data_IF_213314609180
#
_entry.id   IF_213314609180
#
_cell.length_a   1.000
_cell.length_b   1.000
_cell.length_c   1.000
_cell.angle_alpha   90.00
_cell.angle_beta   90.00
_cell.angle_gamma   90.00
#
_symmetry.space_group_name_H-M   'P 1'
#
loop_
_entity.id
_entity.type
_entity.pdbx_description
1 polymer ?
#
# COMPACT_ATOMS: atom_id res chain seq x y z
N UNK A 1 37.66 40.64 -36.84
CA UNK A 1 37.68 39.39 -35.63
C UNK A 1 37.14 39.78 -34.14
N UNK A 2 35.90 39.63 -34.53
CA UNK A 2 34.92 39.48 -33.66
C UNK A 2 33.56 39.04 -33.51
N UNK A 3 33.68 38.23 -32.54
CA UNK A 3 32.21 37.76 -32.25
C UNK A 3 32.15 36.57 -32.54
N UNK A 4 32.73 35.34 -31.96
CA UNK A 4 32.05 34.10 -31.59
C UNK A 4 32.28 33.12 -30.47
N UNK A 5 31.80 34.05 -29.78
CA UNK A 5 31.31 33.87 -27.71
C UNK A 5 30.38 33.99 -27.85
N UNK A 6 28.80 33.58 -28.00
CA UNK A 6 27.45 33.86 -27.25
C UNK A 6 26.56 32.34 -27.82
N UNK A 7 26.94 31.50 -28.09
CA UNK A 7 25.78 30.16 -28.29
C UNK A 7 26.21 29.36 -28.18
N UNK A 8 27.04 28.92 -26.53
CA UNK A 8 26.70 27.13 -26.09
C UNK A 8 26.32 27.60 -24.28
N UNK A 9 24.91 28.21 -24.44
CA UNK A 9 23.85 27.53 -23.32
C UNK A 9 23.19 26.73 -23.92
N UNK A 10 23.92 25.63 -24.51
CA UNK A 10 23.09 24.21 -24.03
C UNK A 10 22.38 23.97 -23.16
N UNK A 11 21.27 23.66 -23.16
CA UNK A 11 20.50 23.44 -22.13
C UNK A 11 20.70 21.80 -20.99
N UNK A 12 22.23 22.27 -20.46
CA UNK A 12 22.00 20.89 -18.91
C UNK A 12 21.05 20.95 -18.85
N UNK A 13 20.48 19.72 -19.40
CA UNK A 13 18.92 19.58 -18.12
C UNK A 13 19.66 19.16 -16.96
N UNK A 14 18.40 20.10 -15.97
CA UNK A 14 19.25 20.50 -15.03
C UNK A 14 18.32 18.78 -14.07
N UNK A 15 19.56 18.19 -13.48
CA UNK A 15 19.53 17.17 -12.95
C UNK A 15 19.50 17.28 -11.34
N UNK A 16 18.72 17.30 -10.69
CA UNK A 16 18.84 17.27 -9.01
C UNK A 16 19.09 15.85 -8.78
N UNK A 17 19.96 15.94 -7.45
CA UNK A 17 20.07 14.49 -6.52
C UNK A 17 19.39 14.77 -5.61
N UNK A 18 19.04 13.02 -5.24
CA UNK A 18 18.72 13.05 -3.53
C UNK A 18 19.21 13.94 -2.23
N UNK A 19 20.39 14.18 -2.65
CA UNK A 19 21.72 14.23 -1.80
C UNK A 19 21.54 15.59 -1.91
N UNK A 20 21.16 16.36 -2.96
CA UNK A 20 20.82 17.97 -3.00
C UNK A 20 19.21 18.44 -2.25
N UNK A 21 18.53 17.51 -2.54
CA UNK A 21 17.36 17.65 -1.98
C UNK A 21 17.40 17.61 -0.31
N UNK A 22 17.86 16.45 0.01
CA UNK A 22 17.95 16.09 1.30
C UNK A 22 18.84 17.25 2.29
N UNK A 23 19.60 18.18 1.28
CA UNK A 23 20.63 19.06 1.71
C UNK A 23 19.62 20.66 2.01
N UNK A 24 18.52 20.28 1.31
CA UNK A 24 17.28 21.76 1.57
C UNK A 24 16.53 21.19 2.61
N UNK A 25 16.22 19.70 2.49
CA UNK A 25 15.62 19.87 3.70
C UNK A 25 15.96 19.63 5.11
N UNK A 26 17.47 19.68 4.80
CA UNK A 26 18.20 19.77 6.61
C UNK A 26 18.00 21.55 6.67
N UNK A 27 17.88 21.99 5.52
CA UNK A 27 17.90 23.63 6.50
C UNK A 27 17.04 24.47 6.00
N UNK A 28 15.90 24.01 5.91
CA UNK A 28 14.28 24.09 6.06
C UNK A 28 14.21 24.82 4.52
N UNK A 29 14.72 24.73 3.65
CA UNK A 29 14.21 25.52 2.01
C UNK A 29 13.69 24.59 1.30
N UNK A 30 13.28 23.56 1.77
CA UNK A 30 13.18 22.02 0.62
C UNK A 30 11.42 23.27 0.16
N UNK A 31 11.04 22.89 -1.34
CA UNK A 31 10.20 23.39 -1.83
C UNK A 31 8.58 21.21 -1.76
N UNK A 32 8.08 21.00 -1.03
CA UNK A 32 7.35 20.19 -1.13
C UNK A 32 5.81 20.62 -1.21
N UNK A 33 5.37 19.60 -2.10
CA UNK A 33 3.91 19.67 -2.71
C UNK A 33 3.67 18.27 -2.39
N UNK A 34 1.81 18.26 -2.30
CA UNK A 34 1.16 17.24 -2.58
C UNK A 34 1.32 16.72 -4.46
N UNK A 35 0.98 16.08 -4.49
CA UNK A 35 0.75 15.45 -5.93
C UNK A 35 -0.91 16.26 -6.90
N UNK A 36 -1.52 16.60 -5.82
CA UNK A 36 -2.82 17.63 -6.04
C UNK A 36 -2.21 19.08 -6.17
N UNK A 37 -1.27 19.56 -5.40
CA UNK A 37 -0.74 20.65 -5.31
C UNK A 37 0.04 20.83 -6.55
N UNK A 38 0.53 19.93 -6.97
CA UNK A 38 1.80 19.77 -8.15
C UNK A 38 0.66 20.01 -9.41
N UNK A 39 0.02 19.36 -9.43
CA UNK A 39 -1.16 19.11 -11.10
C UNK A 39 -2.09 20.45 -10.93
N UNK A 40 -2.11 21.36 -9.68
CA UNK A 40 -2.96 22.44 -9.86
C UNK A 40 -1.83 23.47 -10.16
N UNK A 41 -0.09 23.48 -9.71
CA UNK A 41 0.60 24.00 -10.30
C UNK A 41 1.36 24.21 -11.72
N UNK A 42 1.12 22.89 -11.98
CA UNK A 42 1.38 22.64 -13.70
C UNK A 42 0.04 23.00 -14.29
N UNK A 43 -1.39 23.29 -14.23
CA UNK A 43 -2.21 23.70 -14.76
C UNK A 43 -2.06 25.52 -15.25
N UNK A 44 -1.48 25.79 -13.84
CA UNK A 44 -1.84 27.28 -13.51
C UNK A 44 -0.29 28.03 -14.55
N UNK A 45 0.97 27.72 -14.50
CA UNK A 45 2.02 27.75 -14.22
C UNK A 45 2.65 26.78 -15.52
N UNK A 46 2.36 25.92 -15.97
CA UNK A 46 3.32 24.81 -16.59
C UNK A 46 3.90 24.11 -16.37
N UNK A 47 4.19 22.81 -16.78
CA UNK A 47 5.28 22.26 -16.45
C UNK A 47 6.58 22.60 -16.05
N UNK A 48 7.04 23.14 -16.74
CA UNK A 48 8.84 23.60 -16.63
C UNK A 48 8.62 24.81 -15.18
N UNK A 49 7.83 25.61 -15.35
CA UNK A 49 7.60 26.17 -13.66
C UNK A 49 7.59 25.57 -12.48
N UNK A 50 6.96 24.11 -12.58
CA UNK A 50 6.73 23.39 -11.53
C UNK A 50 8.00 22.67 -11.21
N UNK A 51 8.79 21.96 -12.31
CA UNK A 51 10.10 21.16 -12.30
C UNK A 51 10.67 22.57 -11.49
N UNK A 52 10.90 23.83 -11.87
CA UNK A 52 11.66 24.77 -11.09
C UNK A 52 11.81 25.44 -9.92
N UNK A 53 10.46 24.93 -9.45
CA UNK A 53 10.47 25.28 -8.11
C UNK A 53 10.22 24.03 -6.90
N UNK A 54 9.86 22.75 -7.62
CA UNK A 54 9.76 21.95 -6.31
C UNK A 54 10.76 20.81 -6.39
N UNK A 55 10.47 20.42 -5.15
CA UNK A 55 11.64 19.48 -5.16
C UNK A 55 11.26 18.30 -4.63
N UNK A 56 10.28 18.03 -4.02
CA UNK A 56 9.78 16.97 -3.43
C UNK A 56 8.07 16.61 -3.82
N UNK A 57 7.32 16.02 -4.24
CA UNK A 57 6.14 15.90 -4.28
C UNK A 57 5.57 14.62 -3.34
N UNK A 58 4.40 14.55 -2.55
CA UNK A 58 4.21 13.37 -1.59
C UNK A 58 3.06 12.75 -2.40
N UNK A 59 2.63 11.37 -2.31
CA UNK A 59 1.90 10.57 -2.93
C UNK A 59 1.38 9.64 -1.51
N UNK A 60 0.04 9.28 -2.31
CA UNK A 60 -0.25 8.38 -1.03
C UNK A 60 -1.36 6.86 -1.62
N UNK A 61 -1.66 6.25 -0.66
CA UNK A 61 -2.80 5.69 -0.93
C UNK A 61 -3.21 4.42 0.67
N UNK A 62 -4.66 4.65 0.74
CA UNK A 62 -5.29 3.83 1.79
C UNK A 62 -6.02 2.73 1.36
N UNK A 63 -6.01 1.40 1.61
CA UNK A 63 -6.80 0.70 0.92
C UNK A 63 -6.86 -0.66 1.72
N UNK A 64 -7.51 -1.43 1.35
CA UNK A 64 -7.15 -3.02 1.97
C UNK A 64 -6.97 -3.79 1.19
N UNK A 65 -6.00 -3.89 2.07
CA UNK A 65 -4.23 -4.91 1.92
C UNK A 65 -4.44 -6.77 2.20
N UNK A 66 -5.72 -7.26 1.94
CA UNK A 66 -5.42 -9.02 2.25
C UNK A 66 -4.59 -9.32 2.72
N UNK A 67 -3.23 -8.88 2.01
CA UNK A 67 -2.24 -9.74 2.17
C UNK A 67 -0.97 -9.74 3.10
N UNK A 68 -1.87 -8.39 3.92
CA UNK A 68 -0.63 -7.83 4.87
C UNK A 68 -0.52 -8.49 6.08
N UNK A 69 0.04 -8.89 7.02
CA UNK A 69 0.44 -9.53 8.12
C UNK A 69 1.76 -8.91 9.35
N UNK A 70 2.17 -9.11 10.47
CA UNK A 70 2.68 -8.99 11.05
C UNK A 70 3.32 -10.02 12.07
N UNK A 71 4.86 -10.25 11.92
CA UNK A 71 5.76 -11.24 12.45
C UNK A 71 5.84 -10.66 13.87
N UNK A 72 5.52 -11.50 15.02
CA UNK A 72 5.38 -11.24 16.57
C UNK A 72 6.57 -11.93 16.97
N UNK A 73 7.42 -11.17 18.15
CA UNK A 73 8.43 -12.09 18.93
C UNK A 73 8.12 -11.66 20.35
N UNK A 74 7.54 -12.75 21.39
CA UNK A 74 7.11 -12.67 22.28
C UNK A 74 8.33 -12.47 23.30
N UNK A 75 9.83 -13.22 23.18
CA UNK A 75 10.34 -13.78 24.48
C UNK A 75 9.82 -14.93 24.49
N UNK A 76 10.61 -15.45 25.62
CA UNK A 76 10.51 -16.58 26.36
C UNK A 76 9.93 -16.76 27.90
N UNK A 77 8.76 -17.58 27.68
CA UNK A 77 8.53 -17.87 29.28
C UNK A 77 9.07 -18.79 30.12
N UNK A 78 8.88 -18.63 31.78
CA UNK A 78 9.98 -19.60 32.48
C UNK A 78 8.73 -20.58 33.29
N UNK A 79 8.54 -21.95 32.68
CA UNK A 79 9.88 -22.55 31.69
C UNK A 79 9.35 -21.95 30.29
N UNK A 80 10.45 -22.30 29.81
CA UNK A 80 10.05 -21.79 28.44
C UNK A 80 9.25 -23.17 27.43
N UNK A 81 8.72 -22.18 26.58
CA UNK A 81 7.79 -22.70 25.56
C UNK A 81 8.11 -22.74 23.72
N UNK A 82 8.56 -23.76 23.15
CA UNK A 82 8.25 -23.96 21.34
C UNK A 82 6.80 -23.77 21.58
N UNK A 83 6.10 -22.56 20.50
CA UNK A 83 4.74 -22.60 20.24
C UNK A 83 4.66 -23.43 18.92
N UNK A 84 3.95 -24.26 19.29
CA UNK A 84 3.11 -25.27 18.35
C UNK A 84 1.84 -24.97 17.21
N UNK A 85 1.40 -24.31 18.31
CA UNK A 85 0.07 -23.24 17.54
C UNK A 85 -0.39 -22.70 18.94
N UNK A 86 -0.97 -21.01 17.97
CA UNK A 86 -0.75 -19.81 18.56
C UNK A 86 -1.78 -19.30 18.17
N UNK A 87 -2.56 -18.53 19.49
CA UNK A 87 -4.15 -17.49 18.98
C UNK A 87 -3.61 -16.50 19.53
N UNK A 88 -4.62 -15.79 18.87
CA UNK A 88 -4.17 -14.19 19.11
C UNK A 88 -5.86 -13.60 19.40
N UNK A 89 -6.59 -13.13 20.48
CA UNK A 89 -8.17 -12.85 20.39
C UNK A 89 -8.64 -13.93 19.77
N UNK A 90 -8.52 -15.45 20.07
CA UNK A 90 -8.96 -16.83 19.25
C UNK A 90 -9.17 -16.43 17.64
N UNK A 91 -7.94 -15.74 17.02
CA UNK A 91 -7.26 -15.50 15.51
C UNK A 91 -6.13 -16.76 15.96
N UNK A 92 -6.33 -17.68 15.09
CA UNK A 92 -4.93 -18.72 15.14
C UNK A 92 -3.86 -17.92 14.28
N UNK A 93 -2.30 -17.46 15.00
CA UNK A 93 -1.92 -17.09 14.01
C UNK A 93 -0.46 -18.27 13.50
N UNK A 94 -0.13 -17.67 12.79
CA UNK A 94 1.04 -18.99 12.02
C UNK A 94 1.98 -19.47 12.97
N UNK A 95 2.67 -20.34 13.08
CA UNK A 95 3.86 -20.83 13.85
C UNK A 95 4.83 -21.37 12.25
N UNK A 96 5.77 -22.02 13.38
CA UNK A 96 6.93 -23.14 12.64
C UNK A 96 8.08 -21.63 12.32
N UNK A 97 8.26 -19.96 12.92
CA UNK A 97 9.34 -19.79 12.62
C UNK A 97 10.97 -19.89 13.71
N UNK A 98 10.75 -18.98 14.46
CA UNK A 98 12.12 -19.31 16.18
C UNK A 98 10.34 -19.67 16.87
N UNK A 99 11.11 -20.49 18.28
CA UNK A 99 10.33 -20.64 19.23
C UNK A 99 9.22 -19.63 19.85
N UNK A 100 8.95 -18.30 19.62
CA UNK A 100 8.15 -17.63 20.51
C UNK A 100 7.84 -16.95 19.25
N UNK A 101 7.90 -16.80 18.16
CA UNK A 101 7.77 -16.07 17.08
C UNK A 101 6.29 -17.14 16.48
N UNK A 102 5.34 -15.63 15.72
CA UNK A 102 4.39 -16.01 15.29
C UNK A 102 4.20 -15.07 14.32
N UNK A 103 3.02 -15.50 12.76
CA UNK A 103 2.79 -14.26 11.93
C UNK A 103 1.16 -14.27 12.59
N UNK A 104 0.86 -13.04 12.85
CA UNK A 104 -0.06 -13.12 12.31
C UNK A 104 -0.87 -12.59 10.79
N UNK A 105 -1.57 -13.49 9.99
CA UNK A 105 -2.09 -12.87 8.50
C UNK A 105 -3.91 -11.71 9.04
N UNK A 106 -4.13 -11.00 8.32
CA UNK A 106 -4.74 -9.99 8.41
C UNK A 106 -6.16 -10.63 7.84
N UNK A 107 -6.35 -11.48 7.09
CA UNK A 107 -7.37 -12.44 6.23
C UNK A 107 -7.79 -13.39 7.48
N UNK A 108 -7.01 -13.89 8.18
CA UNK A 108 -7.00 -14.97 9.02
C UNK A 108 -8.19 -14.39 10.22
N UNK A 109 -9.47 -15.78 10.16
CA UNK A 109 -10.61 -15.09 11.10
C UNK A 109 -10.96 -15.69 12.71
N UNK A 110 -11.47 -15.24 13.19
CA UNK A 110 -11.79 -15.93 14.42
C UNK A 110 -12.70 -17.17 14.16
N UNK A 111 -12.04 -17.84 15.61
CA UNK A 111 -12.60 -19.35 15.31
C UNK A 111 -14.26 -19.29 15.73
N UNK A 112 -14.53 -18.47 16.57
CA UNK A 112 -15.89 -17.97 17.57
C UNK A 112 -16.38 -17.10 16.35
N UNK A 113 -16.06 -15.86 16.53
CA UNK A 113 -16.89 -14.63 16.00
C UNK A 113 -16.92 -14.82 14.31
N UNK A 114 -16.15 -15.31 13.47
CA UNK A 114 -16.12 -15.46 12.15
C UNK A 114 -15.45 -14.11 11.20
N UNK A 115 -16.59 -13.51 10.69
CA UNK A 115 -16.29 -12.39 9.65
C UNK A 115 -16.34 -11.27 10.97
N UNK A 116 -16.42 -11.24 11.96
CA UNK A 116 -16.71 -10.37 12.95
C UNK A 116 -15.61 -9.37 13.64
N UNK A 117 -14.46 -10.64 13.19
CA UNK A 117 -13.38 -10.27 13.81
C UNK A 117 -12.00 -11.31 12.85
N UNK A 118 -10.77 -10.68 13.42
CA UNK A 118 -9.84 -11.65 13.01
C UNK A 118 -8.23 -10.67 12.22
N UNK A 119 -7.42 -11.23 11.77
CA UNK A 119 -6.12 -10.67 12.05
C UNK A 119 -5.61 -9.66 11.62
N UNK A 120 -6.89 -8.67 11.15
CA UNK A 120 -6.43 -7.21 10.71
C UNK A 120 -7.29 -6.44 11.80
N UNK A 121 -7.98 -7.05 12.61
CA UNK A 121 -8.59 -6.59 13.65
C UNK A 121 -7.34 -6.85 14.93
N UNK A 122 -6.35 -7.88 14.79
CA UNK A 122 -5.78 -8.24 16.13
C UNK A 122 -4.56 -7.15 15.75
N UNK A 123 -4.33 -6.82 14.51
CA UNK A 123 -3.09 -6.22 14.13
C UNK A 123 -3.78 -4.49 14.91
N UNK A 124 -4.66 -4.02 14.40
CA UNK A 124 -5.56 -2.41 14.65
C UNK A 124 -5.41 -2.25 15.99
N UNK A 125 -5.90 -3.57 16.96
CA UNK A 125 -5.94 -3.51 18.17
C UNK A 125 -4.68 -3.58 18.59
N UNK A 126 -3.25 -4.03 18.01
CA UNK A 126 -2.04 -3.96 19.03
C UNK A 126 -1.75 -2.76 18.70
N UNK A 127 -1.56 -2.02 17.74
CA UNK A 127 -1.73 -0.47 17.07
C UNK A 127 -2.00 0.24 18.13
N UNK A 128 -3.57 0.02 18.35
CA UNK A 128 -3.61 0.25 19.45
C UNK A 128 -3.72 0.39 21.21
N UNK A 129 -2.38 -0.33 21.17
CA UNK A 129 -2.25 -0.54 22.43
C UNK A 129 -3.10 -1.35 23.29
N UNK A 130 -4.38 -1.79 23.15
CA UNK A 130 -5.41 -2.89 23.78
C UNK A 130 -4.37 -4.45 24.18
N UNK A 131 -4.96 -4.91 25.03
CA UNK A 131 -4.50 -6.42 25.47
C UNK A 131 -5.46 -7.09 24.58
N UNK A 132 -4.41 -8.42 24.52
CA UNK A 132 -4.70 -9.15 23.56
C UNK A 132 -4.01 -10.47 24.25
N UNK A 133 -5.23 -11.46 24.39
CA UNK A 133 -5.17 -12.79 24.73
C UNK A 133 -4.21 -13.85 24.08
N UNK A 134 -3.15 -14.14 24.88
CA UNK A 134 -2.38 -15.39 23.76
C UNK A 134 -2.70 -16.36 24.84
N UNK A 135 -2.61 -17.50 23.14
CA UNK A 135 -3.11 -18.85 23.90
C UNK A 135 -2.30 -19.64 23.02
N UNK A 136 -1.38 -20.74 23.75
CA UNK A 136 -0.26 -21.36 22.79
C UNK A 136 -0.50 -22.80 23.35
N UNK A 137 0.00 -23.62 22.03
CA UNK A 137 -0.10 -25.35 22.73
C UNK A 137 1.32 -25.24 22.02
N UNK A 138 2.27 -26.41 22.43
CA UNK A 138 3.35 -27.26 22.03
C UNK A 138 3.03 -28.74 22.31
N UNK A 139 4.11 -29.68 22.01
CA UNK A 139 4.53 -30.97 22.87
C UNK A 139 5.49 -31.48 23.96
N UNK A 140 6.44 -30.25 23.42
CA UNK A 140 6.89 -30.42 24.91
C UNK A 140 8.32 -31.06 24.49
N UNK A 141 9.57 -30.46 24.92
CA UNK A 141 11.14 -30.61 24.72
C UNK A 141 12.18 -30.28 25.62
N UNK A 142 12.82 -31.26 25.97
CA UNK A 142 13.80 -31.10 27.28
C UNK A 142 14.65 -29.72 27.41
N UNK A 143 14.60 -28.74 25.94
CA UNK A 143 14.80 -27.48 25.99
C UNK A 143 13.95 -26.75 26.43
N UNK A 144 12.36 -27.11 26.05
CA UNK A 144 10.89 -26.24 25.75
C UNK A 144 10.31 -27.18 26.38
N UNK A 145 10.04 -27.21 27.68
CA UNK A 145 9.36 -27.67 28.63
C UNK A 145 7.50 -27.63 28.70
N UNK A 146 7.58 -26.49 28.51
CA UNK A 146 6.34 -26.30 28.96
C UNK A 146 5.28 -26.60 27.32
N UNK A 147 4.17 -27.09 27.91
CA UNK A 147 2.95 -27.54 26.39
C UNK A 147 2.05 -26.60 26.71
N UNK A 148 1.43 -25.51 27.43
CA UNK A 148 0.74 -24.49 27.08
C UNK A 148 1.06 -23.77 27.67
N UNK A 149 0.89 -22.59 27.28
CA UNK A 149 0.95 -21.04 27.74
C UNK A 149 -0.72 -20.38 27.19
N UNK A 150 -1.14 -19.63 28.90
CA UNK A 150 -2.52 -18.69 28.31
C UNK A 150 -1.82 -17.53 29.30
N UNK A 151 -1.55 -16.55 28.27
CA UNK A 151 -1.47 -15.14 29.21
C UNK A 151 -2.07 -13.49 28.39
N UNK A 152 -2.05 -12.51 28.38
CA UNK A 152 -2.06 -11.15 28.11
C UNK A 152 -1.18 -10.46 28.05
N UNK A 153 -0.83 -9.38 26.59
CA UNK A 153 0.04 -8.62 26.70
C UNK A 153 -0.40 -7.64 26.02
N UNK A 154 0.21 -6.24 25.87
CA UNK A 154 0.47 -5.49 24.64
C UNK A 154 1.08 -5.16 23.47
N UNK A 155 1.29 -4.39 23.19
CA UNK A 155 2.33 -4.23 21.68
C UNK A 155 3.31 -3.75 22.53
N UNK A 156 3.88 -3.09 23.61
CA UNK A 156 4.74 -2.90 24.55
C UNK A 156 5.65 -3.75 25.28
N UNK A 157 4.49 -5.38 25.04
CA UNK A 157 5.42 -6.33 26.56
C UNK A 157 6.19 -7.25 24.95
N UNK A 158 6.41 -7.12 23.59
CA UNK A 158 6.63 -7.77 22.60
C UNK A 158 8.20 -7.29 22.74
N UNK A 159 8.98 -8.15 21.68
CA UNK A 159 10.63 -7.75 21.51
C UNK A 159 10.55 -6.98 20.52
N UNK A 160 10.21 -7.54 19.09
CA UNK A 160 9.50 -7.05 17.93
C UNK A 160 8.34 -7.24 17.22
N UNK A 161 7.86 -6.63 16.86
CA UNK A 161 6.22 -5.98 16.37
C UNK A 161 6.67 -5.80 14.63
N UNK A 162 6.74 -6.12 13.76
CA UNK A 162 6.75 -5.93 12.00
C UNK A 162 5.76 -6.49 11.30
N UNK A 163 4.93 -4.70 10.32
CA UNK A 163 4.09 -5.19 9.84
C UNK A 163 4.89 -5.40 8.73
N UNK A 164 4.64 -6.38 7.91
CA UNK A 164 5.03 -7.12 6.40
C UNK A 164 3.46 -7.03 5.57
N UNK A 165 3.85 -5.94 4.81
CA UNK A 165 3.08 -5.96 3.77
C UNK A 165 3.60 -6.52 2.57
N UNK A 166 3.04 -7.14 1.65
CA UNK A 166 3.96 -8.35 0.64
C UNK A 166 3.20 -7.52 -0.94
N UNK A 167 2.41 -6.82 -0.88
CA UNK A 167 1.59 -6.39 -2.13
C UNK A 167 1.00 -5.03 -1.29
N UNK A 168 1.19 -4.30 -2.07
CA UNK A 168 0.54 -2.87 -1.96
C UNK A 168 0.74 -1.65 -3.08
N UNK A 169 0.45 -0.79 -2.99
CA UNK A 169 0.42 0.56 -4.18
C UNK A 169 0.30 0.28 -4.91
N UNK A 170 -1.46 -0.73 -5.86
CA UNK A 170 -1.17 -1.14 -6.72
C UNK A 170 -1.05 -0.36 -7.87
N UNK A 171 -0.50 -0.58 -8.67
CA UNK A 171 -0.25 1.05 -9.87
C UNK A 171 -1.55 1.04 -10.67
N UNK A 172 -2.30 0.22 -11.53
CA UNK A 172 -3.81 0.23 -11.93
C UNK A 172 -4.28 -1.30 -12.01
N UNK A 173 -5.30 -1.17 -10.43
CA UNK A 173 -6.03 -2.48 -10.22
C UNK A 173 -7.21 -2.40 -10.78
N UNK A 174 -7.65 -3.12 -11.30
CA UNK A 174 -9.16 -3.41 -12.48
C UNK A 174 -10.29 -3.22 -11.38
N UNK A 175 -10.85 -2.36 -11.61
CA UNK A 175 -12.46 -2.53 -11.25
C UNK A 175 -13.51 -3.43 -11.84
N UNK A 176 -13.58 -4.35 -11.09
CA UNK A 176 -15.11 -4.78 -10.49
C UNK A 176 -16.40 -4.92 -10.68
N UNK A 177 -17.69 -5.85 -11.06
CA UNK A 177 -18.88 -5.94 -11.97
C UNK A 177 -19.30 -7.52 -11.94
N UNK A 178 -20.53 -7.56 -12.08
CA UNK A 178 -21.14 -8.90 -12.19
C UNK A 178 -22.55 -9.37 -12.98
N UNK A 179 -22.06 -9.97 -13.94
CA UNK A 179 -23.14 -10.25 -15.13
C UNK A 179 -24.04 -11.24 -14.74
N UNK A 180 -24.03 -12.08 -13.53
CA UNK A 180 -25.13 -13.26 -13.31
C UNK A 180 -25.99 -12.84 -12.20
N UNK A 181 -27.42 -13.28 -11.97
CA UNK A 181 -28.41 -12.82 -11.69
C UNK A 181 -28.42 -12.91 -10.36
N UNK A 182 -27.54 -13.35 -9.49
CA UNK A 182 -27.11 -13.47 -8.01
C UNK A 182 -25.87 -12.32 -7.61
N UNK A 183 -26.21 -11.78 -6.23
CA UNK A 183 -25.07 -11.22 -5.96
C UNK A 183 -23.73 -11.45 -5.50
N UNK A 184 -22.50 -11.21 -5.47
CA UNK A 184 -21.49 -11.43 -5.50
C UNK A 184 -21.04 -10.89 -4.00
N UNK A 185 -20.07 -11.45 -3.26
CA UNK A 185 -19.47 -11.07 -2.06
C UNK A 185 -18.26 -11.65 -2.18
N UNK A 186 -17.00 -10.59 -2.44
CA UNK A 186 -16.00 -10.40 -3.08
C UNK A 186 -14.86 -9.59 -2.42
N UNK A 187 -13.85 -9.54 -2.28
CA UNK A 187 -12.70 -8.57 -1.89
C UNK A 187 -12.68 -6.94 -2.50
N UNK A 188 -13.49 -7.31 -3.77
CA UNK A 188 -13.95 -5.52 -4.29
C UNK A 188 -15.21 -4.89 -3.72
N UNK A 189 -15.71 -6.02 -2.47
CA UNK A 189 -17.23 -5.35 -1.55
C UNK A 189 -18.15 -6.02 -2.61
N UNK A 190 -19.47 -5.97 -2.70
CA UNK A 190 -20.79 -6.47 -2.61
C UNK A 190 -21.00 -5.95 -3.81
N UNK A 191 -20.96 -7.54 -5.00
CA UNK A 191 -21.18 -7.01 -6.85
C UNK A 191 -22.84 -7.32 -6.98
N UNK A 192 -23.62 -6.08 -7.13
CA UNK A 192 -24.91 -6.60 -7.49
C UNK A 192 -25.19 -7.58 -8.87
N UNK A 193 -26.22 -7.81 -8.95
CA UNK A 193 -26.93 -8.81 -9.94
C UNK A 193 -26.86 -8.09 -11.68
N UNK A 194 -26.98 -8.56 -12.43
CA UNK A 194 -26.64 -8.16 -14.21
C UNK A 194 -26.13 -6.73 -14.16
N UNK A 195 -25.03 -6.42 -13.57
CA UNK A 195 -24.32 -4.98 -13.93
C UNK A 195 -24.58 -4.21 -12.91
N UNK A 196 -25.40 -4.34 -12.32
CA UNK A 196 -26.10 -3.80 -11.20
C UNK A 196 -25.12 -2.71 -10.77
N UNK A 197 -23.69 -2.39 -10.17
CA UNK A 197 -22.89 -1.56 -9.95
C UNK A 197 -21.53 -1.89 -10.48
N UNK A 198 -20.27 -1.00 -10.19
CA UNK A 198 -18.93 -0.73 -10.31
C UNK A 198 -18.51 -0.72 -9.40
N UNK A 199 -17.13 -1.54 -8.28
CA UNK A 199 -16.36 -1.45 -7.98
C UNK A 199 -14.84 -1.49 -7.72
N UNK A 200 -14.12 -0.64 -7.76
CA UNK A 200 -12.74 -0.28 -7.72
C UNK A 200 -11.75 0.20 -6.27
N UNK A 201 -10.97 -0.64 -6.86
CA UNK A 201 -10.19 0.00 -5.75
C UNK A 201 -8.64 0.67 -5.89
N UNK A 202 -7.80 1.29 -5.49
CA UNK A 202 -7.23 2.72 -5.63
C UNK A 202 -7.43 4.11 -5.46
N UNK A 203 -6.45 5.02 -5.47
CA UNK A 203 -6.66 6.15 -4.96
C UNK A 203 -6.01 6.99 -6.73
N UNK A 204 -6.17 6.35 -7.78
CA UNK A 204 -6.32 7.15 -9.04
C UNK A 204 -4.68 7.88 -9.18
N UNK A 205 -4.97 9.47 -9.61
CA UNK A 205 -3.85 10.23 -9.97
C UNK A 205 -2.80 10.11 -8.06
N UNK A 206 -2.96 9.76 -6.79
CA UNK A 206 -2.41 10.17 -5.84
C UNK A 206 -1.56 8.80 -5.59
N UNK A 207 -1.62 7.68 -6.22
CA UNK A 207 -1.16 6.47 -5.90
C UNK A 207 0.38 6.73 -6.38
N UNK A 208 1.13 6.60 -5.70
CA UNK A 208 2.31 6.56 -5.53
C UNK A 208 3.62 5.36 -6.86
N UNK A 209 2.97 4.09 -7.22
CA UNK A 209 3.33 3.83 -8.59
C UNK A 209 2.48 4.14 -10.07
N UNK A 210 1.83 5.20 -9.90
CA UNK A 210 1.00 5.94 -11.10
C UNK A 210 1.96 7.29 -11.25
N UNK A 211 2.68 7.68 -10.18
CA UNK A 211 3.30 8.91 -10.04
C UNK A 211 4.81 8.21 -10.39
N UNK A 212 5.47 7.44 -10.59
CA UNK A 212 6.59 6.61 -10.79
C UNK A 212 6.78 5.31 -11.60
N UNK A 213 5.92 5.51 -13.02
CA UNK A 213 5.79 4.50 -13.89
C UNK A 213 6.68 3.55 -14.21
N UNK A 214 8.06 3.90 -14.24
CA UNK A 214 8.57 2.93 -14.73
C UNK A 214 9.97 3.17 -13.42
N UNK A 215 9.61 2.94 -11.82
CA UNK A 215 10.36 2.83 -10.73
C UNK A 215 11.60 3.53 -11.30
N UNK A 216 11.85 4.65 -11.07
CA UNK A 216 13.06 5.76 -10.92
C UNK A 216 13.85 6.29 -9.73
N UNK A 217 12.74 6.17 -9.08
CA UNK A 217 12.76 6.90 -7.28
C UNK A 217 12.36 6.15 -6.50
N UNK A 218 11.19 4.83 -6.87
CA UNK A 218 10.53 3.94 -5.92
C UNK A 218 11.41 3.00 -6.26
N UNK A 219 12.10 2.22 -5.55
CA UNK A 219 12.42 0.87 -5.05
C UNK A 219 13.14 0.03 -3.95
N UNK A 220 13.78 -0.79 -4.01
CA UNK A 220 14.56 -1.47 -2.93
C UNK A 220 15.00 -0.50 -1.95
N UNK A 221 14.85 -0.47 -0.60
CA UNK A 221 15.11 0.71 0.16
C UNK A 221 14.64 2.14 0.71
N UNK A 222 13.57 2.45 -0.75
CA UNK A 222 13.32 3.41 -0.68
C UNK A 222 12.38 4.03 1.01
N UNK A 223 12.94 4.94 1.61
CA UNK A 223 11.68 4.87 3.22
C UNK A 223 10.31 5.81 2.50
N UNK A 224 9.75 4.95 3.11
CA UNK A 224 7.81 5.49 3.24
C UNK A 224 7.70 5.82 4.52
N UNK A 225 6.27 6.80 4.78
CA UNK A 225 5.25 6.60 5.98
C UNK A 225 4.50 5.08 5.36
N UNK A 226 4.40 4.56 6.71
CA UNK A 226 3.99 3.40 6.51
C UNK A 226 3.05 3.24 8.15
N UNK A 227 1.48 3.75 8.08
CA UNK A 227 0.64 4.18 8.95
C UNK A 227 0.79 4.36 10.20
N UNK A 228 1.61 5.84 9.66
CA UNK A 228 2.03 6.69 11.31
C UNK A 228 3.34 6.20 11.40
N UNK A 229 4.22 5.65 11.05
CA UNK A 229 5.48 5.09 11.21
C UNK A 229 6.59 5.70 9.81
N UNK A 230 7.83 5.41 10.23
CA UNK A 230 8.58 5.42 8.90
C UNK A 230 8.67 3.79 8.31
N UNK A 231 7.97 3.26 7.30
CA UNK A 231 8.71 2.08 6.99
C UNK A 231 9.73 2.05 5.34
N UNK A 232 9.41 0.66 5.25
CA UNK A 232 10.83 0.83 3.94
C UNK A 232 9.98 -0.10 2.57
N UNK A 233 10.73 0.10 1.40
CA UNK A 233 9.57 -0.45 0.37
C UNK A 233 11.50 -1.85 0.45
N UNK A 234 11.14 -3.28 0.50
CA UNK A 234 11.87 -4.53 0.49
C UNK A 234 11.68 -5.16 -0.19
N UNK A 235 11.25 -4.90 -1.69
CA UNK A 235 11.05 -5.50 -3.31
C UNK A 235 9.98 -5.16 -3.56
N UNK A 236 10.10 -5.65 -5.23
CA UNK A 236 8.49 -5.83 -5.55
C UNK A 236 7.38 -6.29 -4.96
N UNK A 237 6.07 -6.34 -4.86
CA UNK A 237 4.99 -7.08 -4.60
C UNK A 237 5.16 -8.20 -5.30
N UNK A 238 4.29 -9.25 -4.43
CA UNK A 238 4.06 -10.26 -4.70
C UNK A 238 3.07 -9.96 -6.54
N UNK A 239 3.08 -10.83 -7.16
CA UNK A 239 2.11 -10.75 -8.61
C UNK A 239 2.52 -9.38 -9.08
N UNK A 240 4.08 -8.98 -8.98
CA UNK A 240 3.88 -8.31 -10.14
C UNK A 240 4.12 -8.16 -10.80
N UNK A 241 3.43 -7.46 -11.82
CA UNK A 241 2.97 -7.66 -13.63
C UNK A 241 3.24 -5.93 -13.96
N UNK A 242 3.91 -4.62 -14.00
CA UNK A 242 3.87 -3.86 -14.35
C UNK A 242 3.31 -3.19 -16.18
N UNK A 243 3.58 -4.75 -16.60
CA UNK A 243 3.66 -4.37 -18.62
C UNK A 243 1.97 -4.60 -18.31
N UNK A 244 1.23 -5.32 -17.21
CA UNK A 244 -0.18 -5.27 -17.49
C UNK A 244 -0.61 -4.06 -16.56
N UNK A 245 -0.12 -3.57 -15.90
CA UNK A 245 -0.15 -2.61 -14.66
C UNK A 245 -0.42 -2.65 -13.97
N UNK A 246 -0.09 -3.90 -13.00
CA UNK A 246 -0.15 -4.18 -11.51
C UNK A 246 1.40 -4.51 -11.15
N UNK A 247 2.12 -3.23 -11.06
CA UNK A 247 2.93 -3.10 -10.32
C UNK A 247 2.70 -2.49 -8.81
N UNK A 248 3.21 -3.24 -8.02
CA UNK A 248 3.16 -3.95 -6.32
C UNK A 248 4.53 -3.28 -5.33
N UNK A 249 4.32 -3.26 -4.19
CA UNK A 249 5.24 -3.37 -3.76
C UNK A 249 4.84 -4.10 -2.57
N UNK A 250 6.27 -4.37 -2.14
CA UNK A 250 6.66 -4.91 -0.80
C UNK A 250 7.43 -4.62 0.12
N UNK A 251 6.48 -4.06 1.28
CA UNK A 251 7.04 -2.79 2.34
C UNK A 251 6.92 -3.36 3.60
N UNK A 252 7.41 -3.29 4.82
CA UNK A 252 7.78 -3.06 6.31
C UNK A 252 7.55 -1.87 7.06
N UNK A 253 7.35 -2.37 8.30
CA UNK A 253 7.83 -1.36 9.28
C UNK A 253 7.40 -1.98 10.60
N UNK A 254 8.00 -0.86 11.71
CA UNK A 254 7.82 -1.00 12.91
C UNK A 254 6.33 -0.78 13.90
N UNK A 255 5.38 -1.62 13.94
CA UNK A 255 4.14 -1.74 14.40
C UNK A 255 4.10 -0.80 15.44
N UNK A 256 5.25 -0.58 16.48
CA UNK A 256 4.97 -0.13 17.83
C UNK A 256 5.51 1.47 17.51
N UNK A 257 5.62 1.74 16.10
CA UNK A 257 5.81 2.97 15.49
C UNK A 257 4.67 3.50 14.77
N UNK A 258 3.40 2.50 14.63
CA UNK A 258 2.47 3.16 13.70
C UNK A 258 1.37 3.43 14.60
N UNK A 259 0.07 4.26 14.16
CA UNK A 259 -0.78 4.96 14.76
C UNK A 259 -1.96 4.17 14.27
N UNK A 260 -3.42 3.96 14.89
CA UNK A 260 -4.10 3.30 14.28
C UNK A 260 -5.37 4.30 13.48
N UNK A 261 -5.30 5.56 13.33
CA UNK A 261 -5.76 6.17 12.99
C UNK A 261 -5.29 6.00 11.21
N UNK A 262 -4.02 5.37 10.82
CA UNK A 262 -3.32 5.03 9.71
C UNK A 262 -3.74 3.74 8.74
N UNK A 263 -4.12 2.89 10.14
CA UNK A 263 -4.04 1.37 10.24
C UNK A 263 -5.74 1.05 10.66
N UNK A 264 -6.53 0.21 10.02
CA UNK A 264 -7.61 -0.59 10.36
C UNK A 264 -7.87 -2.00 10.13
N UNK A 265 -8.33 -2.90 10.68
CA UNK A 265 -8.89 -3.93 10.34
C UNK A 265 -10.29 -3.65 10.00
N UNK A 266 -10.91 -4.49 8.72
CA UNK A 266 -11.89 -4.05 8.64
C UNK A 266 -12.49 -5.59 7.81
N UNK A 267 -14.11 -5.71 7.74
CA UNK A 267 -14.61 -6.81 7.44
C UNK A 267 -15.33 -6.41 5.95
N UNK A 268 -15.65 -7.09 5.15
CA UNK A 268 -16.09 -7.47 4.26
C UNK A 268 -17.46 -8.11 4.03
N UNK A 269 -17.99 -7.60 4.19
CA UNK A 269 -19.21 -8.69 4.25
C UNK A 269 -19.42 -10.20 3.63
N UNK A 270 -19.88 -11.09 3.71
CA UNK A 270 -19.70 -12.21 4.21
C UNK A 270 -18.35 -12.97 2.89
N UNK A 271 -17.69 -11.88 2.89
CA UNK A 271 -16.02 -12.08 2.23
C UNK A 271 -15.08 -12.94 3.19
N UNK A 272 -14.90 -11.80 4.25
CA UNK A 272 -13.88 -11.83 5.36
C UNK A 272 -12.71 -10.60 5.77
N UNK A 273 -12.01 -10.92 6.67
CA UNK A 273 -11.31 -9.41 6.89
C UNK A 273 -10.22 -9.21 6.33
N UNK A 274 -10.05 -8.00 6.37
CA UNK A 274 -9.12 -7.74 6.03
C UNK A 274 -7.62 -6.31 6.68
N UNK A 275 -6.98 -5.81 6.36
CA UNK A 275 -5.93 -4.62 6.93
C UNK A 275 -6.42 -3.68 5.86
N UNK A 276 -6.76 -2.73 6.11
CA UNK A 276 -6.57 -0.93 5.41
C UNK A 276 -5.16 -0.49 5.78
N UNK A 277 -3.86 -0.33 5.29
CA UNK A 277 -2.63 0.04 5.15
C UNK A 277 -2.76 1.52 5.04
N UNK A 278 -2.16 2.75 5.25
CA UNK A 278 -1.68 3.79 4.72
C UNK A 278 -0.56 4.00 4.37
N UNK A 279 -0.15 3.99 3.29
CA UNK A 279 1.53 4.25 2.78
C UNK A 279 1.31 5.52 1.70
N UNK A 280 2.24 6.69 2.63
CA UNK A 280 2.96 7.94 1.92
C UNK A 280 4.03 7.32 1.23
N UNK A 281 4.72 7.97 -0.14
CA UNK A 281 6.07 7.76 -0.48
C UNK A 281 6.01 9.30 -1.45
N UNK A 282 7.05 9.75 -0.89
CA UNK A 282 8.06 11.11 -1.68
C UNK A 282 8.73 10.57 -2.78
N UNK A 283 8.05 11.51 -3.91
CA UNK A 283 8.60 11.46 -5.17
C UNK A 283 9.72 12.44 -5.25
N UNK A 284 10.53 12.46 -5.32
CA UNK A 284 12.01 13.66 -5.69
C UNK A 284 11.78 13.86 -7.23
N UNK A 285 11.84 15.32 -7.31
CA UNK A 285 11.91 15.90 -8.81
C UNK A 285 12.90 15.90 -8.93
N UNK A 286 13.81 14.96 -9.91
CA UNK A 286 15.06 14.78 -9.93
C UNK A 286 15.14 15.15 -11.35
N UNK A 287 14.16 15.30 -12.14
CA UNK A 287 14.48 16.04 -13.57
C UNK A 287 13.05 16.01 -14.16
N UNK A 288 12.92 16.34 -16.01
CA UNK A 288 11.45 16.83 -16.09
C UNK A 288 10.92 15.51 -16.21
N UNK A 289 11.35 14.37 -16.64
CA UNK A 289 10.38 13.37 -16.79
C UNK A 289 9.87 12.62 -16.01
N UNK A 290 10.26 12.50 -14.66
CA UNK A 290 9.81 12.91 -13.27
C UNK A 290 8.53 13.50 -12.94
N UNK A 291 9.35 15.18 -13.52
CA UNK A 291 7.59 16.26 -13.21
C UNK A 291 6.95 16.07 -14.21
N UNK A 292 7.07 15.21 -15.28
CA UNK A 292 5.57 15.19 -16.30
C UNK A 292 5.14 13.98 -15.44
N UNK A 293 5.83 13.08 -15.01
CA UNK A 293 4.93 11.46 -14.74
C UNK A 293 3.98 11.93 -13.36
N UNK A 294 4.89 13.08 -12.45
CA UNK A 294 3.36 13.30 -11.29
C UNK A 294 2.30 13.92 -12.11
N UNK A 295 2.36 14.56 -13.16
CA UNK A 295 1.16 15.71 -13.44
C UNK A 295 0.44 14.89 -14.31
N UNK A 296 0.24 13.27 -14.21
CA UNK A 296 -0.57 12.42 -14.89
C UNK A 296 -2.01 12.72 -13.96
N UNK A 297 -3.16 12.53 -14.73
CA UNK A 297 -4.58 13.34 -13.99
C UNK A 297 -5.26 11.80 -14.49
N UNK A 298 -6.50 11.58 -13.32
CA UNK A 298 -7.32 10.48 -12.94
C UNK A 298 -7.74 10.65 -14.57
N UNK A 299 -7.97 11.54 -15.87
CA UNK A 299 -8.77 11.28 -16.97
C UNK A 299 -7.73 10.45 -17.96
N UNK A 300 -6.41 10.13 -17.63
CA UNK A 300 -5.16 9.66 -17.83
C UNK A 300 -4.74 8.12 -17.76
N UNK A 301 -5.49 7.88 -16.27
CA UNK A 301 -5.05 6.74 -15.81
C UNK A 301 -5.96 5.49 -16.22
N UNK A 302 -6.26 4.58 -16.93
CA UNK A 302 -7.28 3.63 -17.41
C UNK A 302 -7.11 2.33 -16.95
N UNK A 303 -8.63 1.72 -16.26
CA UNK A 303 -8.15 0.71 -16.02
C UNK A 303 -9.52 -0.12 -16.17
N UNK A 304 -9.14 -1.35 -16.60
CA UNK A 304 -10.44 -2.43 -16.97
C UNK A 304 -11.53 -2.77 -15.78
N UNK A 305 -12.95 -2.77 -16.51
CA UNK A 305 -13.84 -3.29 -15.42
C UNK A 305 -13.80 -4.82 -16.18
N UNK A 306 -14.12 -5.86 -15.04
CA UNK A 306 -13.81 -7.09 -15.34
C UNK A 306 -14.96 -7.52 -14.48
N UNK A 307 -15.68 -8.61 -15.57
CA UNK A 307 -16.76 -9.55 -14.87
C UNK A 307 -16.70 -10.79 -14.41
N UNK A 308 -16.53 -10.40 -12.65
CA UNK A 308 -16.50 -10.86 -11.83
C UNK A 308 -17.88 -12.17 -11.31
N UNK A 309 -18.38 -12.21 -12.24
CA UNK A 309 -19.48 -13.28 -12.36
C UNK A 309 -19.01 -14.61 -13.16
N UNK A 310 -17.68 -14.45 -14.21
CA UNK A 310 -17.28 -15.71 -14.72
C UNK A 310 -16.22 -16.01 -13.77
N UNK A 311 -15.98 -17.02 -13.05
CA UNK A 311 -15.43 -17.81 -12.67
C UNK A 311 -13.49 -18.53 -12.89
N UNK A 312 -13.41 -17.70 -14.15
CA UNK A 312 -12.29 -17.46 -14.57
C UNK A 312 -10.80 -16.81 -13.65
N UNK A 313 -9.39 -17.32 -13.92
CA UNK A 313 -8.64 -16.46 -13.69
C UNK A 313 -8.69 -14.92 -14.49
N UNK A 314 -8.68 -15.35 -16.01
CA UNK A 314 -8.59 -14.48 -16.96
C UNK A 314 -10.35 -13.74 -17.09
N UNK A 315 -10.95 -13.60 -15.80
CA UNK A 315 -12.08 -12.90 -16.55
C UNK A 315 -12.28 -11.57 -17.47
N UNK A 316 -13.60 -11.18 -18.45
CA UNK A 316 -13.81 -11.02 -19.15
C UNK A 316 -13.59 -9.59 -18.93
N UNK A 317 -13.14 -8.72 -19.70
CA UNK A 317 -13.37 -7.55 -19.94
C UNK A 317 -14.32 -7.02 -20.65
N UNK A 318 -15.00 -6.34 -19.73
CA UNK A 318 -16.72 -5.51 -20.14
C UNK A 318 -16.27 -4.48 -20.86
N UNK A 319 -15.28 -3.40 -19.93
CA UNK A 319 -15.10 -2.18 -20.75
C UNK A 319 -13.98 -1.60 -19.96
N UNK A 320 -13.06 -0.76 -20.80
CA UNK A 320 -12.00 0.38 -19.95
C UNK A 320 -12.29 1.79 -20.13
N UNK A 321 -11.80 2.24 -18.78
CA UNK A 321 -12.56 3.85 -18.27
C UNK A 321 -11.42 4.29 -17.95
N UNK A 322 -11.34 5.34 -17.55
CA UNK A 322 -10.80 6.36 -16.28
C UNK A 322 -10.94 6.29 -15.28
N UNK A 323 -9.78 6.57 -14.34
CA UNK A 323 -10.17 6.53 -13.17
C UNK A 323 -11.24 8.11 -12.73
N UNK A 324 -10.96 9.36 -13.87
CA UNK A 324 -12.43 10.24 -13.77
C UNK A 324 -13.48 9.75 -14.17
N UNK A 325 -13.51 8.78 -14.87
CA UNK A 325 -14.95 8.48 -14.79
C UNK A 325 -15.48 7.43 -13.87
N UNK A 326 -14.59 6.22 -13.23
CA UNK A 326 -14.99 5.96 -12.01
C UNK A 326 -15.02 6.81 -10.81
N UNK A 327 -14.34 7.95 -10.75
CA UNK A 327 -14.27 8.90 -9.49
C UNK A 327 -15.65 10.17 -9.44
N UNK A 328 -16.37 10.11 -10.71
CA UNK A 328 -18.03 10.95 -10.87
C UNK A 328 -18.90 9.99 -10.44
N UNK A 329 -19.19 8.79 -9.50
CA UNK A 329 -19.89 8.06 -9.12
C UNK A 329 -20.54 7.16 -10.08
N UNK A 330 -20.20 7.25 -11.50
CA UNK A 330 -21.33 6.53 -12.20
C UNK A 330 -20.11 6.05 -13.22
N UNK A 331 -20.70 5.13 -13.86
CA UNK A 331 -19.88 4.77 -15.09
C UNK A 331 -21.00 3.82 -16.00
N UNK A 332 -21.25 3.94 -17.39
CA UNK A 332 -21.53 3.35 -18.43
C UNK A 332 -21.37 1.38 -18.52
N UNK A 333 -22.15 0.87 -18.66
CA UNK A 333 -22.16 -0.62 -18.69
C UNK A 333 -23.05 -1.08 -19.14
N UNK A 334 -22.76 -2.12 -20.46
CA UNK A 334 -23.50 -2.40 -21.48
C UNK A 334 -25.23 -1.60 -21.48
N UNK A 335 -24.40 -0.01 -21.84
CA UNK A 335 -25.91 0.67 -22.28
C UNK A 335 -26.30 1.48 -21.10
N UNK A 336 -25.89 0.67 -19.98
CA UNK A 336 -26.97 1.38 -18.34
C UNK A 336 -25.74 2.05 -17.75
N UNK A 337 -26.06 3.30 -17.44
CA UNK A 337 -25.49 4.23 -16.21
C UNK A 337 -25.96 3.35 -14.49
N UNK A 338 -24.61 3.19 -14.81
CA UNK A 338 -24.44 2.39 -13.45
C UNK A 338 -23.45 2.96 -12.38
N UNK A 339 -24.05 2.78 -10.95
CA UNK A 339 -23.15 3.29 -9.66
C UNK A 339 -21.84 2.99 -9.61
N UNK A 340 -20.95 3.56 -9.01
CA UNK A 340 -19.31 3.39 -8.90
C UNK A 340 -18.99 3.39 -7.26
N UNK A 341 -18.46 2.53 -6.93
CA UNK A 341 -17.62 2.89 -5.43
C UNK A 341 -16.47 2.33 -5.01
N UNK A 342 -15.54 3.36 -4.68
CA UNK A 342 -14.19 3.26 -3.78
C UNK A 342 -14.17 2.36 -3.06
N UNK A 343 -13.39 1.25 -2.93
CA UNK A 343 -12.73 0.34 -1.89
C UNK A 343 -11.49 0.74 -1.12
N UNK A 344 -11.29 1.95 -1.45
CA UNK A 344 -9.93 3.01 -0.48
C UNK A 344 -10.37 4.34 -0.31
N UNK A 345 -9.88 4.82 0.67
CA UNK A 345 -10.27 5.71 0.93
C UNK A 345 -9.50 7.09 0.40
N UNK A 346 -9.63 8.21 -0.51
CA UNK A 346 -8.87 9.08 -1.05
C UNK A 346 -8.82 10.02 0.06
N UNK A 347 -10.08 10.24 1.07
CA UNK A 347 -9.70 11.28 2.02
C UNK A 347 -8.21 11.04 2.99
N UNK A 348 -8.36 9.70 3.50
CA UNK A 348 -7.33 9.46 4.04
C UNK A 348 -6.14 9.50 3.67
N UNK A 349 -5.47 8.84 2.42
CA UNK A 349 -4.29 9.17 1.56
C UNK A 349 -4.26 10.61 1.37
N UNK A 350 -4.82 11.68 1.33
CA UNK A 350 -4.80 13.31 1.35
C UNK A 350 -4.36 13.70 2.70
N UNK A 351 -4.79 12.83 3.77
CA UNK A 351 -4.49 13.09 5.44
C UNK A 351 -2.82 12.49 5.53
N UNK A 352 -2.46 11.59 4.56
CA UNK A 352 -1.18 10.62 4.56
C UNK A 352 -0.03 11.79 3.69
N UNK A 353 -0.56 12.37 2.81
CA UNK A 353 0.10 12.92 1.52
C UNK A 353 0.53 14.35 2.83
N UNK A 354 -0.50 14.93 3.35
CA UNK A 354 -0.11 16.01 3.93
C UNK A 354 0.74 15.78 5.40
N UNK A 355 0.60 15.09 5.79
CA UNK A 355 1.41 14.23 7.31
C UNK A 355 2.38 14.01 6.80
N UNK A 356 3.18 13.68 5.73
CA UNK A 356 4.17 13.57 5.20
C UNK A 356 4.98 14.39 4.64
N UNK A 357 4.30 15.10 3.91
CA UNK A 357 4.41 16.55 3.23
C UNK A 357 5.03 17.49 4.33
N UNK A 358 4.46 17.69 6.02
CA UNK A 358 5.05 17.91 7.67
C UNK A 358 6.09 17.45 7.42
N UNK A 359 6.24 16.33 7.66
CA UNK A 359 7.23 15.53 8.27
C UNK A 359 8.61 15.50 7.18
N UNK A 360 8.44 16.30 5.45
CA UNK A 360 9.07 16.19 5.04
C UNK A 360 9.95 17.77 5.38
N UNK A 361 8.90 18.83 5.75
CA UNK A 361 9.54 20.26 5.73
C UNK A 361 9.86 20.54 6.97
N UNK A 362 9.71 19.71 8.16
CA UNK A 362 9.91 19.75 9.16
C UNK A 362 11.36 19.37 9.82
N UNK A 363 11.90 18.34 8.48
CA UNK A 363 13.23 18.03 8.55
C UNK A 363 13.56 16.56 9.14
N UNK A 364 12.00 16.35 9.86
CA UNK A 364 12.54 14.32 10.65
C UNK A 364 12.22 13.69 9.51
N UNK A 365 11.90 13.67 8.30
CA UNK A 365 11.97 12.95 7.49
C UNK A 365 12.44 13.19 5.84
N UNK A 366 14.13 12.38 5.99
CA UNK A 366 14.87 12.41 4.58
C UNK A 366 14.79 11.72 3.80
N UNK A 367 14.95 11.88 2.52
CA UNK A 367 14.75 10.78 1.39
C UNK A 367 15.66 9.91 1.15
N UNK A 368 15.74 8.49 0.71
CA UNK A 368 16.82 7.83 0.22
C UNK A 368 16.72 7.53 -0.87
N UNK A 369 17.89 7.01 -1.55
CA UNK A 369 18.11 6.62 -2.78
C UNK A 369 17.58 5.43 -2.95
N UNK A 370 16.94 4.22 -4.29
CA UNK A 370 16.53 3.01 -4.51
C UNK A 370 17.87 2.58 -4.21
N UNK A 371 18.57 0.99 -3.50
CA UNK A 371 19.46 0.15 -3.75
C UNK A 371 19.32 -0.22 -4.77
N UNK A 372 18.26 -0.70 -5.08
CA UNK A 372 17.84 -1.58 -6.63
C UNK A 372 16.37 -0.87 -6.84
N UNK A 373 16.52 -1.39 -8.09
CA UNK A 373 15.15 -0.67 -8.88
C UNK A 373 14.34 -1.95 -8.99
N UNK A 374 12.72 -1.72 -8.75
CA UNK A 374 12.08 -2.68 -9.01
C UNK A 374 11.87 -3.04 -10.81
N UNK A 375 11.62 -4.66 -10.90
CA UNK A 375 12.09 -4.77 -12.16
C UNK A 375 10.72 -4.87 -12.90
N UNK A 376 10.96 -4.53 -14.21
CA UNK A 376 9.96 -3.62 -15.30
C UNK A 376 9.25 -5.15 -16.52
N UNK A 377 10.20 -6.18 -16.23
CA UNK A 377 9.89 -7.02 -17.56
C UNK A 377 10.30 -8.40 -16.67
N UNK A 378 9.18 -8.33 -15.66
CA UNK A 378 8.60 -9.34 -14.93
C UNK A 378 7.14 -9.95 -15.06
N UNK A 379 6.39 -11.21 -15.74
CA UNK A 379 5.67 -11.56 -15.81
C UNK A 379 4.86 -12.64 -14.44
N UNK A 380 3.64 -12.22 -13.98
CA UNK A 380 2.90 -13.25 -13.10
C UNK A 380 2.71 -14.25 -13.81
N UNK A 381 3.20 -15.29 -13.35
CA UNK A 381 2.67 -16.97 -13.65
C UNK A 381 1.42 -17.53 -12.98
N UNK A 382 0.41 -18.14 -13.74
CA UNK A 382 -0.30 -18.89 -12.64
C UNK A 382 -0.10 -20.15 -12.62
N UNK A 383 -0.47 -20.81 -11.27
CA UNK A 383 -0.25 -22.39 -11.02
C UNK A 383 -0.58 -23.22 -12.26
N UNK A 384 0.51 -23.94 -12.68
CA UNK A 384 -0.43 -25.14 -13.29
C UNK A 384 -0.66 -26.21 -12.98
N UNK A 385 -1.88 -26.65 -13.16
CA UNK A 385 -2.48 -27.96 -12.75
C UNK A 385 -1.93 -29.04 -13.45
N UNK A 386 -1.24 -30.39 -12.63
CA UNK A 386 -0.98 -31.00 -13.29
C UNK A 386 -2.16 -32.21 -13.14
#
# INVERSE_FOLDING_TARGET
MFCLRSYRRCCKLEHRTIKEINGKIKRGDVQVLTVEEMKALVESSGIKKAFSEVDVVTTATFGPMCSSGAFLNFGHSEPPIKMERVWLNDVEAYHGNAAVDCYIGATKMSETLGFEYGGGHVIEDLVSGKEIELKAVAYGTDCYPRKVLETKFTIHDLNQAVLCNPRNCYQRYNAATNSTDRTLYTYMGVLLPNYGNVNYAGCGELNPLVNDPTYRVIGIGTRIFLSGGVGYVIGEGTQHDPQNGFGTLMVKGDLKKMKPEYLRGATFHKYGVTLYVGIGVPIPILDMEIAKNVAVRDRDIFVKILDYGVPSRNRPKVREVSYAELKSGKVEVEGRSVRTACTSSVEMARKIMAELKKWINEGVFLLTEPVERLPLNVEYRPMKMR
#
